data_IF_287481140589
#
_entry.id   IF_287481140589
#
_cell.length_a   1.000
_cell.length_b   1.000
_cell.length_c   1.000
_cell.angle_alpha   90.00
_cell.angle_beta   90.00
_cell.angle_gamma   90.00
#
_symmetry.space_group_name_H-M   'P 1'
#
loop_
_entity.id
_entity.type
_entity.pdbx_description
1 polymer ?
#
# COMPACT_ATOMS: atom_id res chain seq x y z
N UNK A 1 -13.82 27.80 -4.21
CA UNK A 1 -13.70 27.60 -5.69
C UNK A 1 -13.03 26.46 -5.92
N UNK A 2 -13.59 25.71 -6.90
CA UNK A 2 -12.76 24.59 -7.57
C UNK A 2 -11.86 24.91 -8.38
N UNK A 3 -10.91 25.31 -8.15
CA UNK A 3 -9.49 25.52 -8.92
C UNK A 3 -9.39 24.86 -10.15
N UNK A 4 -9.74 23.55 -10.29
CA UNK A 4 -9.81 22.31 -11.37
C UNK A 4 -10.36 22.75 -12.33
N UNK A 5 -11.04 23.26 -12.22
CA UNK A 5 -12.64 23.93 -13.38
C UNK A 5 -12.09 24.92 -14.02
N UNK A 6 -11.25 26.13 -13.46
CA UNK A 6 -10.37 27.44 -14.23
C UNK A 6 -9.43 26.40 -14.89
N UNK A 7 -9.25 25.27 -14.78
CA UNK A 7 -8.10 24.75 -16.10
C UNK A 7 -8.59 24.11 -16.69
N UNK A 8 -10.12 24.04 -17.07
CA UNK A 8 -10.82 23.24 -17.63
C UNK A 8 -10.47 21.91 -17.68
N UNK A 9 -10.79 21.24 -15.95
CA UNK A 9 -10.07 19.82 -15.87
C UNK A 9 -11.79 19.55 -15.02
N UNK A 10 -12.20 17.66 -15.08
CA UNK A 10 -13.28 17.28 -14.76
C UNK A 10 -13.09 17.03 -13.13
N UNK A 11 -12.31 16.48 -12.98
CA UNK A 11 -11.71 16.30 -11.94
C UNK A 11 -10.71 16.92 -10.88
N UNK A 12 -10.21 17.11 -9.87
CA UNK A 12 -9.21 17.70 -9.25
C UNK A 12 -8.13 16.58 -9.33
N UNK A 13 -6.65 16.97 -9.85
CA UNK A 13 -6.03 15.78 -10.14
C UNK A 13 -5.30 15.56 -9.24
N UNK A 14 -4.77 16.31 -8.32
CA UNK A 14 -4.03 15.76 -7.16
C UNK A 14 -4.67 16.10 -6.00
N UNK A 15 -5.61 15.75 -5.86
CA UNK A 15 -6.15 15.11 -4.69
C UNK A 15 -5.75 14.21 -3.66
N UNK A 16 -5.54 14.48 -2.60
CA UNK A 16 -5.25 13.52 -1.21
C UNK A 16 -5.94 12.39 -1.18
N UNK A 17 -6.98 12.48 -1.62
CA UNK A 17 -8.23 11.21 -1.45
C UNK A 17 -7.63 10.05 -2.30
N UNK A 18 -7.86 9.05 -1.73
CA UNK A 18 -7.67 7.73 -2.20
C UNK A 18 -8.55 7.78 -3.45
N UNK A 19 -8.40 7.75 -4.60
CA UNK A 19 -9.13 7.52 -5.82
C UNK A 19 -8.36 6.44 -6.87
N UNK A 20 -9.14 5.27 -7.23
CA UNK A 20 -8.56 3.81 -7.38
C UNK A 20 -8.33 4.53 -9.15
N UNK A 21 -9.01 5.25 -10.06
CA UNK A 21 -8.47 6.01 -11.45
C UNK A 21 -7.53 6.62 -11.42
N UNK A 22 -6.89 7.20 -10.45
CA UNK A 22 -5.67 8.28 -10.20
C UNK A 22 -4.20 7.69 -9.80
N UNK A 23 -4.82 6.29 -9.57
CA UNK A 23 -3.48 5.17 -9.22
C UNK A 23 -2.34 5.16 -10.74
N UNK A 24 -1.66 5.69 -10.13
CA UNK A 24 -0.54 5.39 -11.38
C UNK A 24 0.52 4.62 -11.30
N UNK A 25 0.66 3.13 -12.24
CA UNK A 25 1.55 1.99 -11.69
C UNK A 25 2.95 2.27 -11.92
N UNK A 26 3.73 2.81 -11.14
CA UNK A 26 5.29 2.97 -11.57
C UNK A 26 5.57 1.40 -11.20
N UNK A 27 6.91 1.52 -12.02
CA UNK A 27 8.02 0.34 -12.03
C UNK A 27 7.90 -0.01 -10.67
N UNK A 28 7.86 0.11 -9.52
CA UNK A 28 7.98 -0.28 -8.14
C UNK A 28 7.36 -1.07 -7.60
N UNK A 29 5.88 -0.46 -8.21
CA UNK A 29 4.44 -0.87 -7.75
C UNK A 29 4.19 -2.22 -8.74
N UNK A 30 4.71 -2.30 -9.97
CA UNK A 30 4.03 -3.10 -11.29
C UNK A 30 5.41 -4.69 -10.30
N UNK A 31 6.32 -4.01 -10.21
CA UNK A 31 7.20 -4.99 -9.74
C UNK A 31 6.82 -5.80 -8.12
N UNK A 32 6.27 -5.09 -7.66
CA UNK A 32 5.73 -5.32 -6.04
C UNK A 32 4.78 -6.19 -6.28
N UNK A 33 3.67 -5.49 -7.10
CA UNK A 33 2.56 -6.78 -7.22
C UNK A 33 2.52 -8.08 -8.49
N UNK A 34 3.58 -7.91 -8.96
CA UNK A 34 4.17 -9.31 -9.86
C UNK A 34 4.75 -10.37 -8.82
N UNK A 35 5.19 -9.91 -7.78
CA UNK A 35 5.92 -10.62 -7.20
C UNK A 35 5.54 -11.42 -5.82
N UNK A 36 4.01 -10.09 -5.44
CA UNK A 36 3.15 -10.71 -4.53
C UNK A 36 2.35 -11.86 -5.32
N UNK A 37 2.08 -11.87 -6.55
CA UNK A 37 1.07 -12.36 -7.12
C UNK A 37 1.59 -13.66 -7.33
N UNK A 38 2.81 -13.69 -7.99
CA UNK A 38 3.92 -15.03 -8.09
C UNK A 38 3.78 -16.13 -6.85
N UNK A 39 4.36 -15.02 -5.69
CA UNK A 39 4.39 -15.63 -4.18
C UNK A 39 2.80 -16.04 -3.74
N UNK A 40 1.98 -15.50 -3.92
CA UNK A 40 0.67 -16.00 -3.53
C UNK A 40 0.03 -17.52 -4.53
N UNK A 41 0.24 -17.26 -5.42
CA UNK A 41 0.20 -18.76 -6.54
C UNK A 41 0.57 -19.74 -6.07
N UNK A 42 2.29 -19.60 -5.48
CA UNK A 42 2.96 -20.56 -5.37
C UNK A 42 3.01 -20.28 -3.92
N UNK A 43 2.35 -20.66 -3.17
CA UNK A 43 1.46 -20.86 -2.04
C UNK A 43 2.79 -20.38 -0.66
N UNK A 44 3.82 -19.64 -0.64
CA UNK A 44 5.04 -19.32 -0.32
C UNK A 44 5.20 -18.98 0.98
N UNK A 45 3.86 -18.92 1.81
CA UNK A 45 3.58 -18.57 3.42
C UNK A 45 3.68 -16.54 3.03
N UNK A 46 4.57 -16.78 4.05
CA UNK A 46 5.01 -15.00 4.41
C UNK A 46 5.67 -14.26 3.34
N UNK A 47 4.98 -12.89 3.04
CA UNK A 47 5.50 -11.98 2.58
C UNK A 47 5.82 -10.72 3.15
N UNK A 48 6.55 -9.99 3.01
CA UNK A 48 7.09 -8.70 3.88
C UNK A 48 7.27 -7.45 2.91
N UNK A 49 6.38 -6.45 3.18
CA UNK A 49 6.77 -5.26 1.74
C UNK A 49 6.82 -4.17 2.83
N UNK A 50 8.04 -3.68 2.78
CA UNK A 50 8.15 -2.27 3.72
C UNK A 50 8.07 -1.09 2.68
N UNK A 51 8.02 -0.04 3.57
CA UNK A 51 8.01 1.18 2.67
C UNK A 51 7.90 2.21 3.46
N UNK A 52 8.05 3.56 3.22
CA UNK A 52 8.14 4.44 3.78
C UNK A 52 6.40 5.07 3.82
N UNK A 53 6.15 5.93 4.85
CA UNK A 53 4.82 6.65 4.78
C UNK A 53 4.87 7.39 3.22
N UNK A 54 3.38 6.83 2.43
CA UNK A 54 3.12 7.70 1.79
C UNK A 54 3.98 6.96 -0.40
N UNK A 55 4.58 5.47 0.44
CA UNK A 55 5.05 5.43 -0.84
C UNK A 55 3.82 4.35 -1.87
N UNK A 56 2.76 4.35 -1.22
CA UNK A 56 1.78 3.21 -1.85
C UNK A 56 1.35 1.93 -1.69
N UNK A 57 1.89 1.54 -0.29
CA UNK A 57 1.76 0.32 0.58
C UNK A 57 0.15 0.16 0.69
N UNK A 58 -0.70 0.69 1.29
CA UNK A 58 -2.07 0.69 1.51
C UNK A 58 -2.64 0.26 -0.29
N UNK A 59 -2.14 1.12 -1.36
CA UNK A 59 -2.56 0.96 -2.67
C UNK A 59 -2.42 -0.32 -3.10
N UNK A 60 -1.19 -0.81 -3.09
CA UNK A 60 -0.67 -2.03 -3.41
C UNK A 60 -1.61 -2.88 -2.59
N UNK A 61 -1.79 -3.25 -1.50
CA UNK A 61 -2.60 -4.18 -0.58
C UNK A 61 -3.83 -3.67 -1.38
N UNK A 62 -4.72 -2.54 -1.62
CA UNK A 62 -6.19 -2.97 -2.26
C UNK A 62 -5.86 -3.32 -3.95
N UNK A 63 -5.43 -3.06 -4.98
CA UNK A 63 -4.83 -3.46 -6.25
C UNK A 63 -4.68 -4.71 -6.24
N UNK A 64 -4.24 -5.92 -5.05
CA UNK A 64 -4.05 -7.08 -4.91
C UNK A 64 -5.67 -7.96 -4.89
N UNK A 65 -6.29 -6.94 -3.79
CA UNK A 65 -7.28 -7.73 -3.58
C UNK A 65 -8.41 -7.58 -4.92
N UNK A 66 -8.63 -6.45 -5.64
CA UNK A 66 -9.41 -5.53 -7.17
C UNK A 66 -8.73 -7.06 -7.99
N UNK A 67 -7.10 -7.42 -7.93
CA UNK A 67 -6.52 -8.31 -8.99
C UNK A 67 -7.10 -9.80 -8.46
N UNK A 68 -7.55 -9.82 -7.49
CA UNK A 68 -8.21 -11.57 -7.02
C UNK A 68 -10.02 -11.56 -7.00
N UNK A 69 -10.16 -10.61 -6.99
CA UNK A 69 -11.73 -10.26 -7.05
C UNK A 69 -12.31 -10.70 -8.06
N UNK A 70 -11.68 -11.54 -9.43
CA UNK A 70 -12.08 -12.10 -10.51
C UNK A 70 -11.57 -13.40 -9.89
N UNK A 71 -11.14 -13.79 -9.05
CA UNK A 71 -10.70 -15.23 -8.86
C UNK A 71 -11.06 -15.76 -7.53
N UNK A 72 -12.28 -15.45 -7.05
CA UNK A 72 -13.02 -15.28 -5.79
C UNK A 72 -13.59 -17.25 -5.51
N UNK A 73 -13.59 -17.55 -6.69
CA UNK A 73 -13.71 -19.28 -6.49
C UNK A 73 -12.14 -19.81 -6.03
N UNK A 74 -11.42 -19.06 -6.42
CA UNK A 74 -9.91 -19.65 -5.68
C UNK A 74 -9.26 -19.13 -4.69
N UNK A 75 -9.25 -17.78 -4.46
CA UNK A 75 -8.74 -17.07 -3.33
C UNK A 75 -9.85 -16.73 -2.25
N UNK A 76 -9.50 -16.77 -0.92
CA UNK A 76 -10.18 -16.15 0.37
C UNK A 76 -9.20 -15.12 0.90
N UNK A 77 -9.67 -13.76 0.46
CA UNK A 77 -8.86 -12.68 0.98
C UNK A 77 -9.24 -11.74 1.85
N UNK A 78 -8.84 -11.36 3.55
CA UNK A 78 -8.88 -10.96 4.24
C UNK A 78 -8.06 -10.10 4.84
N UNK A 79 -8.39 -8.93 5.02
CA UNK A 79 -7.63 -7.76 5.02
C UNK A 79 -7.70 -6.76 6.33
N UNK A 80 -6.85 -6.83 7.16
CA UNK A 80 -6.64 -5.89 8.39
C UNK A 80 -5.92 -4.69 8.29
N UNK A 81 -6.93 -3.55 8.02
CA UNK A 81 -5.97 -2.18 7.83
C UNK A 81 -5.11 -1.78 9.29
N UNK A 82 -5.81 -1.87 10.66
CA UNK A 82 -4.87 -1.48 11.64
C UNK A 82 -5.07 -2.39 12.39
N UNK A 83 -4.05 -3.45 13.02
CA UNK A 83 -3.64 -4.43 13.94
C UNK A 83 -3.50 -3.91 15.13
N UNK A 84 -4.34 -3.17 15.87
CA UNK A 84 -3.75 -2.66 17.11
C UNK A 84 -5.27 -3.00 17.63
N UNK A 85 -5.07 -4.29 18.45
CA UNK A 85 -5.86 -4.61 18.93
C UNK A 85 -5.38 -4.89 20.85
N UNK A 86 -6.43 -4.98 21.30
CA UNK A 86 -5.83 -5.16 23.51
C UNK A 86 -5.57 -6.23 23.79
N UNK A 87 -6.00 -7.01 23.11
CA UNK A 87 -5.90 -8.67 23.98
C UNK A 87 -5.54 -9.79 22.45
N UNK A 88 -4.45 -10.49 22.99
CA UNK A 88 -4.88 -11.95 22.05
C UNK A 88 -5.91 -12.52 21.72
N UNK A 89 -6.68 -12.65 22.38
CA UNK A 89 -8.13 -12.98 22.08
C UNK A 89 -8.89 -11.80 21.26
N UNK A 90 -8.82 -10.61 21.54
CA UNK A 90 -9.91 -9.82 20.57
C UNK A 90 -8.95 -10.38 19.55
N UNK A 91 -7.39 -10.15 18.96
CA UNK A 91 -7.24 -10.47 17.67
C UNK A 91 -7.44 -11.64 16.90
N UNK A 92 -7.37 -12.67 18.06
CA UNK A 92 -8.20 -13.90 17.01
C UNK A 92 -9.42 -14.50 16.87
N UNK A 93 -10.03 -13.61 17.66
CA UNK A 93 -11.41 -13.11 17.34
C UNK A 93 -12.16 -12.73 16.00
N UNK A 94 -11.27 -11.05 16.05
CA UNK A 94 -11.46 -10.54 14.71
C UNK A 94 -10.86 -11.02 13.19
N UNK A 95 -9.96 -11.86 13.66
CA UNK A 95 -9.10 -12.63 12.53
C UNK A 95 -10.38 -13.94 12.13
N UNK A 96 -11.21 -14.20 13.24
CA UNK A 96 -12.15 -16.03 13.09
C UNK A 96 -13.33 -15.10 12.30
N UNK A 97 -13.73 -14.13 12.59
CA UNK A 97 -14.86 -13.32 12.67
C UNK A 97 -15.18 -12.84 11.05
N UNK A 98 -13.47 -11.92 10.82
CA UNK A 98 -13.02 -11.99 9.23
C UNK A 98 -13.16 -12.95 8.59
N UNK A 99 -12.60 -13.84 8.80
CA UNK A 99 -12.75 -15.11 7.54
C UNK A 99 -13.80 -15.63 7.44
N UNK A 100 -15.30 -15.09 8.47
CA UNK A 100 -16.80 -15.81 8.46
C UNK A 100 -16.52 -17.23 9.55
N UNK A 101 -15.72 -17.28 10.30
CA UNK A 101 -16.07 -18.42 11.26
C UNK A 101 -16.99 -18.18 12.03
N UNK A 102 -17.95 -18.99 12.09
CA UNK A 102 -18.96 -19.36 13.45
C UNK A 102 -18.52 -20.15 14.34
N UNK A 103 -17.87 -19.58 15.56
CA UNK A 103 -16.84 -19.63 16.14
C UNK A 103 -17.90 -19.89 17.33
N UNK A 104 -17.70 -20.67 18.16
CA UNK A 104 -18.27 -20.26 20.15
C UNK A 104 -17.41 -20.33 21.11
N UNK A 105 -16.16 -19.68 20.24
CA UNK A 105 -14.65 -19.91 21.31
C UNK A 105 -14.95 -18.54 22.44
N UNK A 106 -14.49 -19.21 23.47
CA UNK A 106 -14.19 -18.27 24.94
C UNK A 106 -12.99 -17.96 24.94
N UNK A 107 -11.90 -18.85 24.49
CA UNK A 107 -10.36 -18.92 25.10
C UNK A 107 -9.76 -18.36 23.88
N UNK A 108 -8.49 -18.26 23.30
CA UNK A 108 -8.04 -17.79 22.52
C UNK A 108 -7.01 -18.95 21.68
N UNK A 109 -6.81 -20.20 22.77
CA UNK A 109 -7.36 -21.44 22.43
C UNK A 109 -8.12 -22.10 21.19
N UNK A 110 -8.99 -21.60 21.95
CA UNK A 110 -10.20 -22.52 20.75
C UNK A 110 -10.25 -21.71 19.49
N UNK A 111 -10.37 -20.59 19.73
CA UNK A 111 -9.88 -19.62 18.31
C UNK A 111 -8.57 -19.96 17.41
N UNK A 112 -7.40 -20.47 17.89
CA UNK A 112 -6.69 -21.23 17.09
C UNK A 112 -6.98 -22.29 16.43
N UNK A 113 -7.66 -23.04 17.19
CA UNK A 113 -8.45 -24.41 16.80
C UNK A 113 -9.45 -23.97 15.68
N UNK A 114 -10.61 -23.36 15.99
CA UNK A 114 -11.20 -22.51 15.10
C UNK A 114 -10.70 -22.62 13.33
N UNK A 115 -9.27 -21.64 13.73
CA UNK A 115 -8.80 -20.98 12.37
C UNK A 115 -7.85 -22.05 11.62
N UNK A 116 -7.34 -23.03 12.73
CA UNK A 116 -6.92 -23.88 11.98
C UNK A 116 -7.61 -24.83 10.91
N UNK A 117 -8.93 -25.55 11.71
CA UNK A 117 -9.61 -26.15 11.32
C UNK A 117 -10.42 -25.41 9.58
N UNK A 118 -10.69 -24.55 10.07
CA UNK A 118 -10.67 -23.62 8.46
C UNK A 118 -9.72 -23.53 7.47
N UNK A 119 -8.55 -22.95 7.58
CA UNK A 119 -7.17 -23.58 6.98
C UNK A 119 -7.30 -24.90 6.34
N UNK A 120 -7.67 -25.72 7.13
CA UNK A 120 -7.02 -27.21 6.61
C UNK A 120 -8.54 -27.73 5.80
N UNK A 121 -9.66 -27.08 5.95
CA UNK A 121 -10.74 -27.30 5.59
C UNK A 121 -10.79 -25.98 3.93
N UNK A 122 -10.69 -25.05 3.70
CA UNK A 122 -10.03 -24.45 3.00
C UNK A 122 -9.03 -24.46 2.18
N UNK A 123 -7.97 -24.44 2.86
CA UNK A 123 -6.98 -24.68 2.11
C UNK A 123 -6.27 -26.18 1.45
N UNK A 124 -6.27 -27.16 2.25
CA UNK A 124 -6.44 -28.23 1.83
C UNK A 124 -7.37 -29.10 1.02
N UNK A 125 -8.40 -29.54 1.66
CA UNK A 125 -9.61 -29.93 1.18
C UNK A 125 -9.97 -29.28 -0.24
N UNK A 126 -10.32 -28.06 -0.11
CA UNK A 126 -11.23 -27.65 -1.08
C UNK A 126 -10.53 -26.75 -1.99
N UNK A 127 -8.96 -26.60 -1.72
CA UNK A 127 -7.88 -25.79 -2.18
C UNK A 127 -8.20 -24.89 -2.49
N UNK A 128 -8.31 -24.04 -1.78
CA UNK A 128 -8.71 -22.28 -2.38
C UNK A 128 -7.12 -21.85 -1.26
N UNK A 129 -6.89 -21.16 -2.29
CA UNK A 129 -5.54 -20.16 -1.61
C UNK A 129 -6.19 -19.16 -0.07
N UNK A 130 -6.20 -19.24 0.97
CA UNK A 130 -6.57 -18.26 1.84
C UNK A 130 -5.23 -17.43 1.85
N UNK A 131 -5.66 -15.93 1.97
CA UNK A 131 -4.61 -14.81 2.15
C UNK A 131 -5.54 -14.03 3.23
N UNK A 132 -3.87 -13.47 4.06
CA UNK A 132 -4.65 -12.32 5.15
C UNK A 132 -3.48 -11.53 4.59
N UNK A 133 -4.24 -9.98 4.70
CA UNK A 133 -3.28 -8.46 4.43
C UNK A 133 -3.39 -7.82 5.55
N UNK A 134 -2.22 -7.79 5.62
CA UNK A 134 -2.45 -6.68 7.30
C UNK A 134 -1.63 -5.09 6.30
N UNK A 135 -2.59 -4.23 6.86
CA UNK A 135 -1.66 -3.30 6.41
C UNK A 135 -1.14 -2.65 8.03
N UNK A 136 0.08 -1.50 7.46
CA UNK A 136 0.05 -0.56 9.22
C UNK A 136 0.73 -2.14 9.86
N UNK A 137 1.57 -3.05 9.73
CA UNK A 137 2.47 -4.05 9.88
C UNK A 137 3.31 -3.66 10.87
N UNK A 138 3.70 -2.14 11.13
CA UNK A 138 4.74 -2.05 12.02
C UNK A 138 3.87 -1.52 13.29
N UNK A 139 2.62 -1.59 13.69
CA UNK A 139 1.91 -1.94 14.73
C UNK A 139 1.57 -3.19 15.74
N UNK A 140 2.06 -4.42 15.30
CA UNK A 140 2.18 -5.31 15.23
C UNK A 140 3.20 -5.28 16.55
N UNK A 141 2.02 -6.33 17.66
CA UNK A 141 3.41 -6.40 18.82
C UNK A 141 3.80 -8.05 18.51
N UNK A 142 4.84 -7.85 19.48
CA UNK A 142 5.51 -9.40 19.75
C UNK A 142 4.88 -10.15 19.98
N UNK A 143 4.17 -10.64 20.52
CA UNK A 143 2.45 -11.63 20.94
C UNK A 143 1.84 -11.59 19.47
N UNK A 144 1.55 -10.34 19.17
CA UNK A 144 1.04 -10.82 17.48
C UNK A 144 1.74 -11.16 17.13
N UNK A 145 2.86 -11.33 15.87
CA UNK A 145 3.56 -11.54 15.83
C UNK A 145 3.92 -13.36 15.71
N UNK A 146 4.19 -13.60 17.33
CA UNK A 146 4.21 -15.04 17.64
C UNK A 146 3.00 -15.79 17.06
N UNK A 147 1.62 -15.28 17.32
CA UNK A 147 0.51 -15.81 17.02
C UNK A 147 0.34 -15.82 15.49
N UNK A 148 0.86 -14.87 14.66
CA UNK A 148 1.11 -15.05 12.61
C UNK A 148 1.88 -16.03 12.66
N UNK A 149 2.69 -16.06 13.37
CA UNK A 149 3.95 -16.95 13.24
C UNK A 149 3.38 -18.85 13.13
N UNK A 150 2.46 -18.75 14.01
CA UNK A 150 2.01 -19.80 15.29
C UNK A 150 1.12 -20.66 13.58
N UNK A 151 -0.03 -19.66 13.13
CA UNK A 151 -0.51 -20.04 11.82
C UNK A 151 0.18 -20.18 10.55
N UNK A 152 1.77 -19.17 10.31
CA UNK A 152 2.19 -19.82 9.46
C UNK A 152 2.94 -21.47 9.37
N UNK A 153 2.51 -22.08 10.48
CA UNK A 153 3.25 -23.34 10.46
C UNK A 153 2.36 -24.56 10.31
N UNK A 154 1.07 -24.01 10.03
CA UNK A 154 0.36 -24.97 8.94
C UNK A 154 0.13 -25.04 7.51
N UNK A 155 0.55 -26.18 6.91
CA UNK A 155 0.89 -26.63 5.97
C UNK A 155 0.51 -27.95 5.45
N UNK A 156 0.82 -28.20 4.34
CA UNK A 156 0.90 -29.96 4.00
C UNK A 156 2.17 -30.22 3.35
N UNK A 157 2.40 -30.88 2.84
CA UNK A 157 3.70 -31.85 2.11
C UNK A 157 4.05 -30.75 1.11
N UNK A 158 3.20 -30.40 0.23
CA UNK A 158 3.58 -29.15 -0.93
C UNK A 158 3.48 -27.43 -0.66
N UNK A 159 2.48 -27.20 0.40
CA UNK A 159 2.38 -25.75 0.40
C UNK A 159 1.94 -25.17 1.47
N UNK A 160 2.20 -23.95 1.46
CA UNK A 160 1.51 -23.44 2.96
C UNK A 160 0.03 -22.73 3.24
N UNK A 161 -0.61 -23.31 4.01
CA UNK A 161 -1.91 -22.93 4.20
C UNK A 161 -2.85 -21.48 4.10
N UNK A 162 -1.48 -20.76 5.03
CA UNK A 162 -1.86 -19.58 5.07
C UNK A 162 -1.02 -18.42 4.28
N UNK A 163 -1.62 -17.77 3.44
CA UNK A 163 -0.52 -16.69 3.00
C UNK A 163 -0.65 -15.39 3.34
N UNK A 164 0.69 -14.90 4.35
CA UNK A 164 0.17 -14.06 5.25
C UNK A 164 1.01 -12.41 4.23
N UNK A 165 1.00 -11.74 3.65
CA UNK A 165 1.19 -10.13 3.06
C UNK A 165 1.45 -9.39 4.25
N UNK A 166 2.40 -8.97 4.76
CA UNK A 166 2.71 -7.94 5.46
C UNK A 166 2.97 -6.91 5.15
N UNK A 167 2.28 -5.12 5.12
CA UNK A 167 2.84 -4.20 4.80
C UNK A 167 3.03 -3.31 5.80
N UNK A 168 4.29 -2.98 6.26
CA UNK A 168 5.00 -2.05 7.00
C UNK A 168 5.53 -0.81 6.79
N UNK A 169 6.36 -0.06 7.69
CA UNK A 169 7.39 0.74 7.48
C UNK A 169 8.65 0.08 7.93
N UNK A 170 9.44 0.40 7.83
CA UNK A 170 11.05 -0.05 7.84
C UNK A 170 11.53 -0.16 9.59
N UNK A 171 10.49 0.27 10.20
CA UNK A 171 10.75 -0.14 11.09
C UNK A 171 10.51 -1.41 12.32
N UNK A 172 9.33 -1.78 11.08
CA UNK A 172 8.98 -2.95 11.28
C UNK A 172 10.06 -4.28 11.42
N UNK A 173 10.79 -4.11 10.57
CA UNK A 173 11.93 -5.17 10.45
C UNK A 173 13.05 -4.98 11.31
N UNK A 174 13.21 -4.16 12.14
CA UNK A 174 13.43 -4.11 13.97
C UNK A 174 13.04 -5.20 14.75
N UNK A 175 11.73 -4.73 14.54
CA UNK A 175 10.78 -5.90 15.31
C UNK A 175 11.01 -7.50 14.99
N UNK A 176 10.87 -7.85 13.61
CA UNK A 176 11.14 -8.96 13.32
C UNK A 176 12.53 -9.43 13.36
N UNK A 177 13.90 -8.39 13.54
CA UNK A 177 14.90 -9.09 13.76
C UNK A 177 15.53 -9.77 15.20
N UNK A 178 14.18 -9.01 16.22
CA UNK A 178 14.21 -9.62 17.61
C UNK A 178 13.39 -10.79 17.63
N UNK A 179 12.81 -11.20 16.69
CA UNK A 179 11.87 -12.66 16.43
C UNK A 179 12.54 -13.97 15.48
N UNK A 180 13.80 -14.29 15.39
CA UNK A 180 14.37 -14.66 14.12
C UNK A 180 13.53 -15.92 13.85
N UNK A 181 12.86 -16.64 14.64
CA UNK A 181 11.45 -17.58 14.01
C UNK A 181 10.94 -17.05 13.21
N UNK A 182 10.15 -15.80 13.41
CA UNK A 182 9.17 -15.33 12.31
C UNK A 182 10.25 -14.88 11.35
N UNK A 183 11.38 -14.23 10.90
CA UNK A 183 11.93 -13.72 10.19
C UNK A 183 11.98 -14.98 9.43
N UNK A 184 12.72 -15.50 9.81
CA UNK A 184 12.99 -17.30 8.96
C UNK A 184 12.18 -17.94 8.23
N UNK A 185 10.72 -17.17 8.32
CA UNK A 185 9.77 -17.72 7.34
C UNK A 185 9.52 -16.74 6.19
N UNK A 186 10.32 -15.69 6.21
CA UNK A 186 9.88 -14.81 4.99
C UNK A 186 10.64 -15.21 3.52
N UNK A 187 9.47 -15.60 2.76
CA UNK A 187 9.56 -16.28 2.20
C UNK A 187 9.78 -15.31 0.54
N UNK A 188 9.20 -13.89 1.06
CA UNK A 188 9.57 -12.65 0.21
C UNK A 188 9.58 -11.66 1.06
N UNK A 189 10.84 -10.98 0.83
CA UNK A 189 10.76 -9.56 1.04
C UNK A 189 11.26 -8.79 0.17
N UNK A 190 10.18 -7.37 0.14
CA UNK A 190 10.70 -6.23 -0.89
C UNK A 190 10.42 -5.28 0.26
N UNK A 191 11.20 -3.98 -0.90
CA UNK A 191 11.63 -2.58 -0.50
C UNK A 191 10.83 -1.43 -1.38
N UNK A 192 9.86 -1.04 -1.20
CA UNK A 192 9.00 -0.27 -2.32
C UNK A 192 9.99 1.43 -1.75
N UNK A 193 10.50 1.61 -2.91
CA UNK A 193 11.69 2.31 -2.93
C UNK A 193 10.62 4.00 -3.57
N UNK A 194 10.74 5.09 -3.14
CA UNK A 194 9.81 6.10 -3.75
C UNK A 194 10.73 6.40 -4.99
N UNK A 195 9.58 6.99 -6.20
CA UNK A 195 9.42 6.99 -7.36
C UNK A 195 10.87 7.80 -7.88
N UNK A 196 11.24 7.14 -9.20
CA UNK A 196 12.43 7.96 -9.71
C UNK A 196 11.64 9.53 -10.70
N UNK A 197 12.57 9.60 -11.22
CA UNK A 197 12.72 11.03 -12.28
C UNK A 197 11.61 10.84 -12.81
N UNK A 198 11.44 9.87 -13.88
CA UNK A 198 10.76 9.09 -14.71
C UNK A 198 9.53 8.94 -14.52
N UNK A 199 8.83 7.78 -13.35
CA UNK A 199 7.60 7.91 -12.54
C UNK A 199 7.11 8.57 -11.87
N UNK A 200 8.02 10.15 -11.33
CA UNK A 200 7.50 11.46 -10.92
C UNK A 200 6.91 11.76 -12.30
N UNK A 201 7.47 12.16 -13.37
CA UNK A 201 7.03 12.58 -14.44
C UNK A 201 5.77 11.96 -14.84
N UNK A 202 5.87 10.55 -14.86
CA UNK A 202 4.66 9.80 -15.33
C UNK A 202 3.47 9.81 -14.40
N UNK A 203 3.37 9.87 -13.01
CA UNK A 203 2.46 10.34 -12.20
C UNK A 203 2.00 11.69 -12.49
N UNK A 204 2.46 12.77 -12.41
CA UNK A 204 2.25 13.89 -12.97
C UNK A 204 1.29 13.99 -13.96
N UNK A 205 1.74 13.35 -15.67
CA UNK A 205 1.57 13.74 -16.66
C UNK A 205 0.00 12.17 -16.14
N UNK A 206 0.02 11.52 -15.67
CA UNK A 206 -0.85 10.51 -15.52
C UNK A 206 -2.09 11.54 -15.11
N UNK A 207 -2.19 11.60 -13.56
CA UNK A 207 -3.31 12.54 -12.81
C UNK A 207 -3.67 13.58 -13.90
N UNK A 208 -2.90 14.42 -14.21
CA UNK A 208 -3.13 15.44 -15.14
C UNK A 208 -4.67 14.49 -16.49
N UNK A 209 -3.86 13.97 -17.21
CA UNK A 209 -4.56 13.03 -17.70
C UNK A 209 -5.90 12.69 -17.78
N UNK A 210 -5.73 11.87 -16.25
CA UNK A 210 -7.19 10.86 -15.61
C UNK A 210 -8.38 12.29 -15.19
N UNK A 211 -7.20 13.45 -14.86
CA UNK A 211 -8.57 14.79 -14.63
C UNK A 211 -9.01 15.18 -15.99
N UNK A 212 -9.09 14.81 -17.35
CA UNK A 212 -9.33 15.51 -18.00
C UNK A 212 -8.36 16.66 -18.75
N UNK A 213 -6.88 16.71 -18.87
CA UNK A 213 -6.30 17.62 -19.35
C UNK A 213 -6.09 17.17 -20.91
N UNK A 214 -6.47 18.14 -21.49
CA UNK A 214 -6.00 17.77 -23.40
C UNK A 214 -4.39 17.46 -23.23
N UNK A 215 -4.22 16.40 -24.26
CA UNK A 215 -3.23 16.26 -24.40
C UNK A 215 -2.06 17.19 -25.62
N UNK A 216 -2.88 18.03 -25.61
CA UNK A 216 -2.01 19.53 -26.57
C UNK A 216 -1.30 20.43 -25.07
N UNK A 217 -2.32 20.13 -24.27
CA UNK A 217 -1.89 21.32 -23.19
C UNK A 217 -0.77 20.92 -22.19
N UNK A 218 0.14 21.84 -21.96
CA UNK A 218 1.16 21.79 -21.10
C UNK A 218 0.88 22.46 -19.86
N UNK A 219 1.04 22.17 -18.59
CA UNK A 219 0.42 22.87 -17.58
C UNK A 219 1.98 22.61 -16.08
N UNK A 220 2.49 21.48 -16.98
CA UNK A 220 3.75 21.64 -16.06
C UNK A 220 5.12 21.11 -17.05
N UNK A 221 5.93 22.14 -17.20
CA UNK A 221 7.23 22.03 -17.90
C UNK A 221 8.03 20.74 -17.42
N UNK A 222 8.74 19.92 -18.35
CA UNK A 222 9.80 18.97 -18.03
C UNK A 222 11.13 19.06 -16.61
N UNK A 223 11.47 20.65 -16.98
CA UNK A 223 12.11 21.41 -15.68
C UNK A 223 11.66 21.66 -14.66
N UNK A 224 10.28 21.87 -14.39
CA UNK A 224 9.85 21.90 -13.26
C UNK A 224 9.56 20.20 -13.03
N UNK A 225 9.01 19.42 -13.84
CA UNK A 225 8.85 18.11 -12.97
C UNK A 225 10.35 17.71 -12.29
N UNK A 226 11.22 17.59 -13.04
CA UNK A 226 12.13 17.43 -12.71
C UNK A 226 13.11 18.37 -11.16
N UNK A 227 12.48 19.15 -10.86
CA UNK A 227 13.12 20.02 -9.47
C UNK A 227 12.03 19.40 -8.45
N UNK A 228 10.28 19.27 -9.15
CA UNK A 228 9.75 18.61 -8.23
C UNK A 228 9.75 17.28 -7.53
N UNK A 229 11.03 16.61 -8.19
CA UNK A 229 11.55 15.09 -7.90
C UNK A 229 12.40 15.62 -6.92
N UNK A 230 13.15 16.02 -7.44
CA UNK A 230 14.43 16.25 -6.23
C UNK A 230 13.74 17.19 -5.56
N UNK A 231 12.76 17.82 -5.26
CA UNK A 231 12.31 18.61 -3.71
C UNK A 231 11.84 17.39 -2.95
N UNK A 232 10.68 16.91 -3.71
CA UNK A 232 10.05 15.61 -3.22
C UNK A 232 10.78 14.47 -3.02
N UNK A 233 11.47 14.37 -3.48
CA UNK A 233 12.79 13.24 -3.64
C UNK A 233 12.16 11.57 -3.73
N UNK A 234 10.74 12.14 -4.87
CA UNK A 234 10.31 10.94 -5.37
C UNK A 234 8.89 10.18 -4.52
N UNK A 235 8.60 11.16 -3.40
CA UNK A 235 7.80 10.55 -2.53
C UNK A 235 6.11 10.74 -2.94
N UNK A 236 5.39 9.92 -3.41
CA UNK A 236 4.46 9.98 -4.25
C UNK A 236 2.96 11.27 -3.34
N UNK A 237 2.96 10.93 -2.02
CA UNK A 237 2.12 11.63 -1.71
C UNK A 237 3.09 13.33 -1.22
N UNK A 238 4.51 13.65 -1.07
CA UNK A 238 4.45 14.59 -1.28
C UNK A 238 4.55 15.56 -2.52
N UNK A 239 4.73 14.84 -4.00
CA UNK A 239 4.73 14.86 -5.29
C UNK A 239 3.10 15.55 -5.51
N UNK A 240 2.10 14.54 -5.05
CA UNK A 240 0.74 14.85 -4.88
C UNK A 240 0.66 16.89 -4.33
N UNK A 241 0.84 16.74 -2.96
CA UNK A 241 0.59 17.80 -2.36
C UNK A 241 1.53 19.12 -2.76
N UNK A 242 2.72 18.74 -3.26
CA UNK A 242 3.09 19.77 -4.00
C UNK A 242 2.64 20.52 -5.48
N UNK A 243 2.05 19.45 -6.25
CA UNK A 243 1.94 19.87 -7.47
C UNK A 243 0.05 20.63 -6.82
N UNK A 244 -0.43 20.06 -6.40
CA UNK A 244 -1.40 20.84 -5.74
C UNK A 244 -1.53 22.37 -5.57
N UNK A 245 -0.49 22.19 -4.83
CA UNK A 245 -0.08 23.65 -4.51
C UNK A 245 0.41 24.83 -5.60
N UNK A 246 1.39 23.67 -6.54
CA UNK A 246 1.94 24.88 -8.06
C UNK A 246 0.43 25.00 -8.56
N UNK A 247 -0.14 24.29 -8.63
CA UNK A 247 -1.39 24.51 -9.46
C UNK A 247 -2.31 25.76 -8.90
N UNK A 248 -2.41 26.00 -7.39
CA UNK A 248 -2.65 27.07 -7.13
C UNK A 248 -2.29 27.96 -7.13
N UNK A 249 -0.93 28.31 -6.80
CA UNK A 249 -0.02 29.35 -7.22
C UNK A 249 0.01 30.34 -8.15
N UNK A 250 0.30 29.24 -9.84
CA UNK A 250 0.58 29.31 -10.98
C UNK A 250 -1.26 30.15 -11.32
N UNK A 251 -2.27 29.52 -10.79
CA UNK A 251 -3.65 29.78 -10.92
C UNK A 251 -3.73 31.60 -10.08
N UNK A 252 -3.19 32.10 -8.99
CA UNK A 252 -3.32 33.14 -8.21
C UNK A 252 -1.85 34.11 -8.51
N UNK A 253 -1.08 34.09 -9.77
CA UNK A 253 -0.12 34.56 -10.34
C UNK A 253 -0.25 34.54 -11.68
N UNK A 254 -1.19 34.22 -12.13
CA UNK A 254 -2.38 34.52 -13.99
C UNK A 254 -1.56 34.19 -14.49
N UNK A 255 -0.52 32.87 -14.49
CA UNK A 255 0.19 32.16 -15.01
C UNK A 255 -0.44 30.97 -15.58
N UNK A 256 -0.15 30.68 -17.26
CA UNK A 256 -0.05 29.21 -17.63
C UNK A 256 -0.04 28.07 -17.82
N UNK A 257 1.49 28.05 -16.98
CA UNK A 257 1.98 26.91 -16.45
C UNK A 257 3.08 26.95 -15.21
N UNK A 258 3.30 25.74 -14.79
CA UNK A 258 3.97 25.24 -13.34
C UNK A 258 5.19 25.56 -14.38
N UNK A 259 6.29 26.66 -14.49
CA UNK A 259 7.60 26.19 -14.58
C UNK A 259 8.48 26.28 -13.66
N UNK A 260 9.75 26.21 -14.00
CA UNK A 260 10.92 26.19 -12.94
C UNK A 260 11.37 27.30 -11.84
N UNK A 261 10.82 28.83 -12.78
CA UNK A 261 10.81 29.48 -11.30
C UNK A 261 9.75 29.74 -10.08
N UNK A 262 8.38 29.08 -10.90
CA UNK A 262 7.81 28.88 -10.08
C UNK A 262 7.81 27.78 -9.00
N UNK A 263 8.11 27.06 -9.46
CA UNK A 263 8.73 25.83 -8.29
C UNK A 263 9.85 26.32 -7.18
N UNK A 264 10.74 26.97 -7.91
CA UNK A 264 11.53 27.41 -6.91
C UNK A 264 11.07 28.11 -5.81
N UNK A 265 10.22 28.94 -6.33
CA UNK A 265 9.43 30.03 -5.42
C UNK A 265 8.44 29.73 -4.75
N UNK A 266 8.15 28.14 -4.98
CA UNK A 266 7.22 27.81 -3.85
C UNK A 266 8.18 26.50 -2.71
N UNK A 267 9.45 26.50 -3.03
CA UNK A 267 10.34 25.77 -2.24
C UNK A 267 11.08 26.52 -1.41
N UNK A 268 11.18 27.88 -1.71
CA UNK A 268 11.99 29.05 -1.03
C UNK A 268 10.67 29.40 0.21
N UNK A 269 9.39 29.68 -0.11
CA UNK A 269 8.60 29.40 1.00
C UNK A 269 8.29 28.72 1.48
N UNK A 270 8.09 27.78 1.33
CA UNK A 270 7.96 26.15 2.43
C UNK A 270 9.24 26.33 2.91
N UNK A 271 10.41 26.15 3.22
CA UNK A 271 11.79 26.71 4.01
C UNK A 271 11.56 27.34 4.87
N UNK A 272 11.00 28.40 4.41
CA UNK A 272 10.79 29.77 5.44
C UNK A 272 9.76 29.04 6.81
N UNK A 273 8.79 28.15 6.18
CA UNK A 273 7.57 27.50 7.43
C UNK A 273 8.26 26.98 8.04
N UNK A 274 9.36 26.11 7.83
CA UNK A 274 9.54 25.15 8.48
C UNK A 274 10.91 25.85 9.91
N UNK A 275 11.67 26.95 9.23
CA UNK A 275 12.44 27.53 10.12
C UNK A 275 11.81 28.34 11.04
N UNK A 276 10.31 28.22 11.40
CA UNK A 276 9.63 29.01 12.20
C UNK A 276 9.40 28.18 13.29
#
# INVERSE_FOLDING_TARGET
>A
MEYYKLLNLRKEPFSTSPDPAFFYYSYEHKECLNRLEIALRLRRGLSVILGDVGTGKTTICRMLIQKFAQEKENFIIRLILDPMFKSEFEFLKTLSDSFGIDSTARSSFEYKNDLQNFLLQKGAAEKKIVVLLIDEGQKLTPTYIEVLRTLLNYETNEFKLLQLVIFAQQEFLHKMKRQPNFLDRVSLGYVINPLNEEDTKGLIKFRLKTAGLNSEKILFTEKAMKLIYIHTQGFPRRITTFCHDALIKMLREDKKVVDEKLVLDIIRNEVNWYAR
#
